data_IF_041183996936
#
_entry.id   IF_041183996936
#
_cell.length_a   1.000
_cell.length_b   1.000
_cell.length_c   1.000
_cell.angle_alpha   90.00
_cell.angle_beta   90.00
_cell.angle_gamma   90.00
#
_symmetry.space_group_name_H-M   'P 1'
#
loop_
_entity.id
_entity.type
_entity.pdbx_description
1 polymer ?
#
# COMPACT_ATOMS: atom_id res chain seq x y z
N UNK A 1 41.85 19.54 -2.15
CA UNK A 1 41.48 18.10 -3.02
C UNK A 1 40.41 18.21 -3.05
N UNK A 2 39.72 18.24 -4.59
CA UNK A 2 38.16 17.86 -4.97
C UNK A 2 37.51 16.92 -3.44
N UNK A 3 36.91 16.48 -3.17
CA UNK A 3 36.31 15.46 -2.47
C UNK A 3 35.63 14.50 -3.65
N UNK A 4 35.97 13.74 -3.90
CA UNK A 4 35.24 12.35 -4.85
C UNK A 4 33.88 12.42 -4.00
N UNK A 5 33.19 12.74 -5.15
CA UNK A 5 31.40 12.81 -4.75
C UNK A 5 30.84 10.86 -4.55
N UNK A 6 30.75 11.13 -3.46
CA UNK A 6 30.22 9.88 -2.85
C UNK A 6 29.13 8.52 -3.41
N UNK A 7 29.89 7.35 -3.33
CA UNK A 7 29.07 7.11 -4.23
C UNK A 7 27.35 5.71 -3.28
N UNK A 8 26.32 6.11 -3.66
CA UNK A 8 25.47 5.88 -2.61
C UNK A 8 24.38 5.07 -3.51
N UNK A 9 23.88 3.59 -2.99
CA UNK A 9 23.27 2.72 -3.41
C UNK A 9 21.81 2.69 -2.54
N UNK A 10 20.95 2.81 -3.24
CA UNK A 10 19.72 2.56 -1.97
C UNK A 10 19.41 1.33 -2.72
N UNK A 11 18.80 0.47 -1.43
CA UNK A 11 18.16 -0.42 -1.55
C UNK A 11 16.63 -0.56 -1.24
N UNK A 12 15.58 -1.19 -2.61
CA UNK A 12 14.35 -1.21 -2.37
C UNK A 12 13.62 -0.73 -2.90
N UNK A 13 12.16 -0.49 -2.71
CA UNK A 13 10.76 0.44 -3.59
C UNK A 13 10.09 1.18 -2.75
N UNK A 14 10.35 1.67 -1.58
CA UNK A 14 9.90 2.15 -0.30
C UNK A 14 10.31 3.87 -0.79
N UNK A 15 10.96 4.48 -1.58
CA UNK A 15 11.16 5.33 -1.81
C UNK A 15 10.92 6.46 -2.40
N UNK A 16 9.51 6.42 -1.74
CA UNK A 16 8.66 7.66 -1.23
C UNK A 16 9.23 9.03 -0.79
N UNK A 17 9.71 9.20 0.34
CA UNK A 17 10.76 10.04 0.72
C UNK A 17 11.85 10.49 -0.33
N UNK A 18 12.07 10.02 -1.59
CA UNK A 18 13.40 10.44 -2.21
C UNK A 18 12.61 11.78 -3.30
N UNK A 19 11.48 10.96 -3.47
CA UNK A 19 11.15 11.47 -5.08
C UNK A 19 10.08 12.92 -4.65
N UNK A 20 10.94 13.95 -4.55
CA UNK A 20 10.34 15.25 -4.54
C UNK A 20 9.91 16.19 -5.46
N UNK A 21 8.85 17.32 -5.85
CA UNK A 21 8.77 17.89 -6.62
C UNK A 21 6.90 17.78 -7.30
N UNK A 22 6.19 16.99 -7.14
CA UNK A 22 5.03 16.92 -7.57
C UNK A 22 4.29 16.33 -6.84
N UNK A 23 2.79 16.87 -6.27
CA UNK A 23 2.21 16.44 -5.37
C UNK A 23 1.14 15.75 -6.61
N UNK A 24 0.91 14.05 -6.03
CA UNK A 24 0.45 13.62 -6.85
C UNK A 24 -1.38 13.70 -6.75
N UNK A 25 -1.84 13.16 -8.28
CA UNK A 25 -3.21 13.46 -8.17
C UNK A 25 -3.92 12.96 -6.94
N UNK A 26 -4.76 13.29 -6.03
CA UNK A 26 -5.04 13.09 -4.91
C UNK A 26 -6.56 13.50 -4.61
N UNK A 27 -7.42 12.86 -3.61
CA UNK A 27 -8.50 13.36 -3.33
C UNK A 27 -8.66 13.69 -1.86
N UNK A 28 -8.65 14.74 -1.45
CA UNK A 28 -8.52 15.32 -0.15
C UNK A 28 -9.75 15.48 0.90
N UNK A 29 -9.25 14.66 1.88
CA UNK A 29 -10.81 14.63 2.86
C UNK A 29 -10.24 15.32 3.71
N UNK A 30 -10.98 17.10 3.78
CA UNK A 30 -11.13 17.43 4.82
C UNK A 30 -11.15 17.88 6.51
N UNK A 31 -11.69 16.57 6.86
CA UNK A 31 -11.93 16.15 8.34
C UNK A 31 -12.08 14.27 8.14
N UNK A 32 -11.23 13.98 9.12
CA UNK A 32 -12.02 12.59 9.80
C UNK A 32 -12.96 12.74 10.68
N UNK A 33 -14.33 11.94 10.19
CA UNK A 33 -15.90 11.50 10.74
C UNK A 33 -15.93 10.03 11.48
N UNK A 34 -16.62 9.88 12.45
CA UNK A 34 -16.89 8.37 12.94
C UNK A 34 -18.34 8.20 13.29
N UNK A 35 -18.59 7.18 12.66
CA UNK A 35 -20.04 6.71 12.41
C UNK A 35 -20.31 6.07 13.68
N UNK A 36 -21.66 5.86 14.10
CA UNK A 36 -22.11 4.85 14.55
C UNK A 36 -23.02 4.26 13.59
N UNK A 37 -23.73 2.51 14.15
CA UNK A 37 -24.52 1.81 13.58
C UNK A 37 -25.61 2.28 12.63
N UNK A 38 -26.29 3.45 13.02
CA UNK A 38 -27.13 3.95 12.11
C UNK A 38 -26.97 5.08 11.27
N UNK A 39 -25.80 5.44 11.32
CA UNK A 39 -24.91 6.33 10.17
C UNK A 39 -24.75 7.59 10.82
N UNK A 40 -25.07 7.95 11.96
CA UNK A 40 -24.98 9.36 12.60
C UNK A 40 -23.25 9.45 13.05
N UNK A 41 -23.34 10.79 12.64
CA UNK A 41 -21.59 11.25 13.36
C UNK A 41 -22.04 11.27 14.66
N UNK A 42 -20.89 10.69 15.52
CA UNK A 42 -20.14 10.63 16.83
C UNK A 42 -19.42 11.46 16.81
N UNK A 43 -18.36 11.60 16.31
CA UNK A 43 -17.24 12.64 16.61
C UNK A 43 -16.98 13.08 14.74
N UNK A 44 -15.90 13.99 14.95
CA UNK A 44 -15.59 14.75 13.56
C UNK A 44 -13.90 14.93 14.16
N UNK A 45 -12.86 14.74 13.41
CA UNK A 45 -11.65 15.47 13.93
C UNK A 45 -11.66 16.23 12.23
N UNK A 46 -11.26 17.80 12.64
CA UNK A 46 -10.65 18.54 11.89
C UNK A 46 -8.83 18.63 11.14
N UNK A 47 -8.74 17.20 10.47
CA UNK A 47 -7.68 16.78 10.26
C UNK A 47 -7.26 16.58 8.40
N UNK A 48 -6.75 17.45 7.62
CA UNK A 48 -6.94 17.13 6.40
C UNK A 48 -5.81 16.11 5.60
N UNK A 49 -6.74 15.32 5.00
CA UNK A 49 -6.08 14.27 4.92
C UNK A 49 -5.96 14.30 3.43
N UNK A 50 -4.91 14.10 2.37
CA UNK A 50 -4.58 13.62 0.65
C UNK A 50 -4.77 12.30 0.88
N UNK A 51 -5.27 11.53 0.32
CA UNK A 51 -5.28 10.23 -0.68
C UNK A 51 -5.35 9.60 -2.00
N UNK A 52 -4.42 9.20 -1.89
CA UNK A 52 -4.02 8.75 -3.69
C UNK A 52 -3.86 6.93 -3.67
N UNK A 53 -3.77 6.52 -4.84
CA UNK A 53 -3.75 4.93 -5.19
C UNK A 53 -1.91 4.71 -5.56
N UNK A 54 -1.52 3.76 -4.75
CA UNK A 54 0.17 3.49 -5.02
C UNK A 54 0.25 3.33 -6.60
N UNK A 55 -0.36 2.88 -7.46
CA UNK A 55 -0.28 3.19 -8.90
C UNK A 55 0.05 4.68 -9.43
N UNK A 56 -0.56 5.41 -8.89
CA UNK A 56 -0.68 7.23 -9.08
C UNK A 56 0.76 7.33 -8.71
N UNK A 57 0.82 7.45 -7.01
CA UNK A 57 2.39 7.83 -6.38
C UNK A 57 3.22 7.05 -7.08
N UNK A 58 3.53 5.92 -7.79
CA UNK A 58 4.29 5.25 -7.93
C UNK A 58 4.36 5.78 -9.31
N UNK A 59 3.83 6.47 -10.40
CA UNK A 59 4.30 6.78 -11.44
C UNK A 59 4.86 7.93 -11.75
N UNK A 60 3.99 8.63 -10.46
CA UNK A 60 4.24 10.55 -10.72
C UNK A 60 5.74 10.49 -9.75
N UNK A 61 6.11 9.33 -8.97
CA UNK A 61 7.81 9.71 -8.51
C UNK A 61 8.27 8.84 -9.80
N UNK A 62 8.30 8.03 -10.23
CA UNK A 62 9.19 7.75 -11.84
C UNK A 62 9.53 8.96 -12.62
N UNK A 63 8.25 9.31 -13.11
CA UNK A 63 8.41 10.44 -13.91
C UNK A 63 9.27 11.81 -13.36
N UNK A 64 8.99 11.73 -12.43
CA UNK A 64 10.16 13.04 -11.83
C UNK A 64 11.39 12.11 -11.32
N UNK A 65 11.90 10.95 -11.15
CA UNK A 65 12.95 10.49 -10.75
C UNK A 65 13.82 10.65 -12.05
N UNK A 66 13.78 9.69 -13.16
CA UNK A 66 14.22 8.84 -14.49
C UNK A 66 13.22 9.43 -15.69
N UNK A 67 12.24 10.22 -15.61
CA UNK A 67 11.40 10.52 -16.83
C UNK A 67 10.39 9.47 -17.22
N UNK A 68 9.99 8.57 -16.56
CA UNK A 68 9.06 7.31 -16.90
C UNK A 68 7.98 8.50 -17.61
N UNK A 69 7.65 7.81 -18.65
CA UNK A 69 6.27 8.42 -19.32
C UNK A 69 5.16 7.29 -19.30
N UNK A 70 4.24 7.35 -18.28
CA UNK A 70 3.21 6.23 -18.30
C UNK A 70 1.74 7.23 -18.50
N UNK A 71 0.70 6.16 -18.50
CA UNK A 71 -0.81 6.69 -18.64
C UNK A 71 -1.19 8.07 -17.37
N UNK A 72 -0.56 7.74 -16.54
CA UNK A 72 -0.86 8.92 -15.17
C UNK A 72 0.24 10.62 -15.99
N UNK A 73 1.50 10.09 -16.29
CA UNK A 73 2.32 10.70 -16.43
C UNK A 73 2.76 11.22 -18.12
N UNK A 74 2.03 11.45 -18.93
CA UNK A 74 2.58 11.13 -20.35
C UNK A 74 3.33 12.37 -20.65
N UNK A 75 3.83 13.16 -20.06
CA UNK A 75 4.64 14.43 -20.56
C UNK A 75 5.31 14.44 -18.99
N UNK A 76 6.36 13.52 -18.56
CA UNK A 76 7.41 14.34 -17.67
C UNK A 76 8.07 15.20 -17.53
N UNK A 77 8.32 15.74 -16.65
CA UNK A 77 9.82 17.12 -16.68
C UNK A 77 10.82 17.03 -17.35
N UNK A 78 11.21 18.05 -18.19
CA UNK A 78 12.66 17.82 -18.75
C UNK A 78 13.57 17.55 -17.42
N UNK A 79 14.36 17.11 -17.58
CA UNK A 79 15.67 16.76 -16.71
C UNK A 79 16.49 18.34 -16.51
N UNK A 80 16.58 18.42 -15.02
CA UNK A 80 17.03 19.93 -14.70
C UNK A 80 18.16 19.73 -14.87
N UNK A 81 19.03 20.95 -15.41
CA UNK A 81 20.70 20.71 -15.38
C UNK A 81 21.52 20.84 -14.55
N UNK A 82 20.94 21.06 -13.26
CA UNK A 82 21.81 21.07 -12.08
C UNK A 82 21.26 20.13 -11.22
N UNK A 83 20.70 19.15 -11.32
CA UNK A 83 20.43 17.35 -10.46
C UNK A 83 21.74 16.42 -10.82
N UNK A 84 22.13 15.85 -9.98
CA UNK A 84 22.94 14.99 -9.91
C UNK A 84 22.17 13.33 -10.63
N UNK A 85 23.40 12.57 -11.06
CA UNK A 85 22.55 11.72 -12.28
C UNK A 85 22.44 10.25 -10.74
N UNK A 86 21.05 9.66 -11.30
CA UNK A 86 20.70 8.34 -10.51
C UNK A 86 20.04 7.02 -11.66
N UNK A 87 20.37 6.50 -11.01
CA UNK A 87 19.83 5.01 -11.81
C UNK A 87 19.13 4.29 -10.72
N UNK A 88 17.46 3.72 -11.83
CA UNK A 88 16.65 2.89 -11.00
C UNK A 88 16.68 1.42 -11.93
N UNK A 89 17.32 0.84 -11.27
CA UNK A 89 17.32 -0.73 -11.49
C UNK A 89 16.34 -1.58 -11.39
N UNK A 90 15.10 -1.24 -11.45
CA UNK A 90 13.89 -2.32 -10.76
C UNK A 90 14.41 -4.03 -11.49
N UNK A 91 13.79 -5.03 -10.64
CA UNK A 91 14.06 -6.24 -10.56
C UNK A 91 15.12 -7.03 -10.06
N UNK A 92 15.98 -5.85 -9.14
CA UNK A 92 17.19 -6.15 -8.48
C UNK A 92 16.55 -6.75 -7.06
N UNK A 93 16.73 -8.06 -7.17
CA UNK A 93 16.52 -8.29 -5.35
C UNK A 93 17.38 -8.57 -4.84
N UNK A 94 18.32 -7.68 -3.90
CA UNK A 94 19.16 -7.86 -3.00
C UNK A 94 19.17 -9.12 -2.29
N UNK A 95 20.52 -9.64 -1.77
CA UNK A 95 20.33 -11.02 -1.60
C UNK A 95 21.22 -10.72 -0.47
N UNK A 96 22.53 -9.97 -0.34
CA UNK A 96 23.35 -9.96 1.03
C UNK A 96 23.57 -8.59 0.31
N UNK A 97 24.23 -7.64 1.84
CA UNK A 97 24.46 -6.39 2.05
C UNK A 97 25.64 -7.01 3.42
N UNK A 98 27.02 -6.15 2.91
CA UNK A 98 28.67 -6.51 3.60
C UNK A 98 29.17 -5.13 3.68
N UNK A 99 29.45 -5.18 4.82
CA UNK A 99 30.59 -3.77 5.06
C UNK A 99 31.88 -4.41 5.48
N UNK A 100 32.72 -3.79 4.53
CA UNK A 100 34.36 -4.16 4.81
C UNK A 100 35.38 -2.91 4.22
N UNK A 101 36.20 -2.77 5.22
CA UNK A 101 37.62 -1.77 4.68
C UNK A 101 36.89 -0.29 4.00
N UNK A 102 35.89 0.18 4.68
CA UNK A 102 35.04 1.37 4.47
C UNK A 102 34.15 1.36 3.56
N UNK A 103 34.05 0.15 2.41
CA UNK A 103 33.15 -0.26 1.38
C UNK A 103 31.88 -1.19 1.59
N UNK A 104 30.89 -1.04 1.28
CA UNK A 104 29.82 -1.52 1.21
C UNK A 104 29.72 -2.52 -0.13
N UNK A 105 29.77 -3.50 0.50
CA UNK A 105 29.16 -4.54 -1.06
C UNK A 105 27.52 -4.57 -0.81
N UNK A 106 27.00 -4.59 -2.13
CA UNK A 106 25.70 -5.48 -2.14
C UNK A 106 25.68 -6.33 -3.38
N UNK A 107 25.21 -7.54 -3.13
CA UNK A 107 25.04 -8.38 -4.03
C UNK A 107 23.21 -8.78 -4.65
N UNK A 108 23.01 -8.84 -6.00
CA UNK A 108 21.81 -9.04 -5.63
C UNK A 108 21.30 -10.27 -6.88
N UNK A 109 20.29 -10.97 -6.89
CA UNK A 109 19.60 -11.32 -8.35
C UNK A 109 18.81 -10.63 -9.68
N UNK A 110 19.15 -10.39 -10.26
CA UNK A 110 18.17 -10.29 -11.55
C UNK A 110 17.15 -11.19 -11.74
N UNK A 111 16.06 -10.70 -11.54
CA UNK A 111 14.96 -11.69 -11.25
C UNK A 111 14.09 -11.61 -12.90
N UNK A 112 14.53 -11.04 -13.76
CA UNK A 112 14.02 -10.77 -15.23
C UNK A 112 15.17 -12.01 -15.66
N UNK A 113 16.01 -12.28 -15.50
CA UNK A 113 17.68 -12.76 -16.35
C UNK A 113 17.78 -14.37 -15.71
N UNK A 114 16.96 -14.10 -14.07
CA UNK A 114 17.89 -15.05 -12.82
C UNK A 114 19.63 -15.13 -12.60
N UNK A 115 20.31 -13.95 -13.39
CA UNK A 115 21.77 -13.77 -12.98
C UNK A 115 21.73 -13.23 -11.54
N UNK A 116 23.07 -13.12 -11.11
CA UNK A 116 24.11 -12.70 -9.99
C UNK A 116 24.80 -11.67 -10.54
N UNK A 117 24.57 -10.34 -9.35
CA UNK A 117 25.69 -9.02 -9.66
C UNK A 117 26.25 -8.73 -8.51
N UNK A 118 26.92 -8.05 -8.71
CA UNK A 118 27.54 -6.91 -7.49
C UNK A 118 27.74 -5.96 -7.60
N UNK A 119 27.16 -4.93 -6.50
CA UNK A 119 27.70 -3.39 -7.05
C UNK A 119 28.48 -3.16 -5.35
N UNK A 120 28.99 -1.76 -5.60
CA UNK A 120 29.90 -1.39 -4.58
C UNK A 120 29.74 0.42 -4.08
N UNK A 121 29.80 0.18 -2.57
CA UNK A 121 29.01 1.35 -2.62
C UNK A 121 30.14 2.24 -1.45
N UNK A 122 30.00 3.50 -1.05
CA UNK A 122 30.43 3.87 -0.20
C UNK A 122 29.65 4.25 1.11
N UNK A 123 27.95 4.36 0.55
CA UNK A 123 26.99 4.21 1.21
C UNK A 123 25.80 3.66 1.08
N UNK A 124 24.83 2.77 1.80
CA UNK A 124 23.80 2.06 1.17
C UNK A 124 22.85 2.54 2.13
N UNK A 125 21.89 3.02 1.91
CA UNK A 125 20.69 3.17 2.63
C UNK A 125 19.10 2.26 2.22
N UNK A 126 18.64 1.23 3.29
CA UNK A 126 17.72 0.35 3.19
C UNK A 126 16.63 0.49 3.44
N UNK A 127 15.70 0.44 2.04
CA UNK A 127 14.45 1.14 2.11
C UNK A 127 13.42 0.04 1.29
N UNK A 128 14.22 -1.29 1.45
CA UNK A 128 13.29 -2.89 1.14
C UNK A 128 11.96 -2.61 1.65
N UNK A 129 11.95 -2.04 3.00
CA UNK A 129 10.57 -1.48 3.54
C UNK A 129 10.31 -2.79 4.79
N UNK A 130 9.07 -2.89 4.47
CA UNK A 130 8.07 -3.74 5.73
C UNK A 130 8.63 -5.36 6.43
N UNK A 131 9.05 -6.16 5.48
CA UNK A 131 9.51 -7.15 5.53
C UNK A 131 11.03 -7.24 4.99
N UNK A 132 11.59 -6.15 5.20
CA UNK A 132 13.49 -6.14 5.03
C UNK A 132 13.92 -7.48 5.28
N UNK A 133 14.54 -8.12 4.27
CA UNK A 133 15.54 -9.47 4.45
C UNK A 133 17.21 -8.34 5.30
N UNK A 134 17.41 -7.20 4.82
CA UNK A 134 18.82 -6.50 4.83
C UNK A 134 18.64 -6.19 6.44
N UNK A 135 17.46 -5.80 7.22
CA UNK A 135 17.02 -5.92 8.58
C UNK A 135 17.57 -7.00 9.28
N UNK A 136 16.85 -7.95 8.53
CA UNK A 136 16.83 -9.43 9.46
C UNK A 136 17.95 -10.17 9.63
N UNK A 137 18.91 -9.83 8.89
CA UNK A 137 20.31 -10.26 8.61
C UNK A 137 21.27 -9.47 9.64
N UNK A 138 21.11 -7.86 9.49
CA UNK A 138 22.04 -7.22 10.36
C UNK A 138 21.29 -7.40 11.46
N UNK A 139 19.67 -7.52 12.42
CA UNK A 139 19.59 -8.13 13.37
C UNK A 139 18.50 -9.24 13.76
N UNK A 140 19.66 -10.36 13.63
CA UNK A 140 18.88 -11.90 13.20
C UNK A 140 17.84 -12.07 14.76
N UNK A 141 18.04 -11.68 16.13
CA UNK A 141 17.02 -11.47 16.90
C UNK A 141 15.89 -11.03 16.58
N UNK A 142 15.67 -10.14 15.85
CA UNK A 142 14.55 -8.94 15.63
C UNK A 142 13.12 -9.64 15.27
N UNK A 143 12.24 -9.82 15.96
CA UNK A 143 11.27 -11.03 15.64
C UNK A 143 9.76 -10.38 15.00
N UNK A 144 9.13 -10.36 13.80
CA UNK A 144 8.40 -10.41 13.06
C UNK A 144 6.77 -10.38 14.05
N UNK A 145 5.68 -10.25 14.50
CA UNK A 145 5.26 -10.76 15.21
C UNK A 145 3.63 -10.06 15.02
N UNK A 146 3.05 -11.13 14.32
CA UNK A 146 1.38 -11.33 14.01
C UNK A 146 0.54 -10.58 15.23
N UNK A 147 0.13 -9.45 15.06
CA UNK A 147 -0.21 -8.55 15.79
C UNK A 147 -2.07 -9.28 15.75
N UNK A 148 -2.19 -10.48 15.79
CA UNK A 148 -3.22 -10.89 15.99
C UNK A 148 -5.09 -10.32 15.31
N UNK A 149 -4.31 -9.79 14.03
CA UNK A 149 -5.57 -9.39 13.06
C UNK A 149 -5.59 -8.97 11.57
N UNK A 150 -5.98 -9.28 10.58
CA UNK A 150 -6.42 -9.01 9.30
C UNK A 150 -6.68 -7.71 8.63
N UNK A 151 -6.15 -7.49 8.06
CA UNK A 151 -6.84 -6.19 7.06
C UNK A 151 -7.46 -6.59 5.70
N UNK A 152 -8.77 -6.61 5.60
CA UNK A 152 -9.57 -6.72 4.18
C UNK A 152 -9.24 -5.29 3.63
N UNK A 153 -8.93 -5.13 2.19
CA UNK A 153 -8.97 -4.71 1.52
C UNK A 153 -9.72 -4.78 0.47
N UNK A 154 -10.25 -3.37 -0.50
CA UNK A 154 -11.28 -3.81 -1.22
C UNK A 154 -11.28 -1.81 -1.82
N UNK A 155 -11.72 -1.65 -3.20
CA UNK A 155 -12.26 -0.37 -3.84
C UNK A 155 -13.41 -1.08 -4.27
N UNK A 156 -14.30 0.07 -4.64
CA UNK A 156 -15.46 0.08 -5.43
C UNK A 156 -15.68 1.33 -6.28
N UNK A 157 -15.77 1.09 -7.22
CA UNK A 157 -16.38 2.48 -8.44
C UNK A 157 -17.24 3.45 -8.01
N UNK A 158 -16.70 4.83 -7.32
CA UNK A 158 -18.06 5.86 -7.15
C UNK A 158 -19.24 5.85 -8.03
N UNK A 159 -19.21 5.59 -8.96
CA UNK A 159 -19.91 5.10 -9.86
C UNK A 159 -21.08 4.20 -10.00
N UNK A 160 -20.50 3.42 -9.38
CA UNK A 160 -21.54 1.82 -8.83
C UNK A 160 -22.23 1.77 -7.58
N UNK A 161 -21.76 2.91 -6.45
CA UNK A 161 -22.46 2.98 -5.38
C UNK A 161 -23.98 3.91 -4.99
N UNK A 162 -24.27 3.80 -4.62
CA UNK A 162 -25.81 4.59 -4.36
C UNK A 162 -25.36 5.75 -4.24
N UNK A 163 -26.05 6.98 -4.44
CA UNK A 163 -25.92 8.41 -3.94
C UNK A 163 -26.28 8.86 -2.64
N UNK A 164 -27.36 7.87 -2.01
CA UNK A 164 -27.28 7.84 0.02
C UNK A 164 -25.68 7.64 0.61
N UNK A 165 -24.48 6.55 -0.08
CA UNK A 165 -23.29 6.19 0.63
C UNK A 165 -22.57 7.30 0.00
N UNK A 166 -22.62 7.67 -1.26
CA UNK A 166 -21.60 8.48 -1.83
C UNK A 166 -21.87 10.02 -1.29
N UNK A 167 -23.11 10.52 -1.01
CA UNK A 167 -23.45 11.49 -0.01
C UNK A 167 -22.60 11.70 1.19
N UNK A 168 -22.67 10.46 2.19
CA UNK A 168 -22.27 10.27 3.04
C UNK A 168 -20.67 10.15 3.37
N UNK A 169 -19.85 9.46 2.42
CA UNK A 169 -18.94 9.61 2.31
C UNK A 169 -18.10 10.90 1.67
N UNK A 170 -18.55 11.52 0.97
CA UNK A 170 -18.08 12.70 -0.09
C UNK A 170 -17.36 14.16 0.22
N UNK A 171 -16.06 13.29 -0.22
CA UNK A 171 -14.84 13.66 0.36
C UNK A 171 -14.13 13.34 1.78
N UNK A 172 -15.14 12.41 2.67
CA UNK A 172 -14.41 11.97 4.04
C UNK A 172 -13.94 10.67 4.45
N UNK A 173 -12.77 11.06 4.98
CA UNK A 173 -12.19 10.04 5.53
C UNK A 173 -13.37 9.13 6.91
N UNK A 174 -13.83 8.23 6.66
CA UNK A 174 -14.58 7.55 7.17
C UNK A 174 -14.31 6.50 8.33
N UNK A 175 -14.70 6.23 9.43
CA UNK A 175 -14.31 5.36 10.28
C UNK A 175 -15.81 4.82 11.00
N UNK A 176 -15.93 3.26 10.97
CA UNK A 176 -17.01 2.61 11.74
C UNK A 176 -16.10 1.95 12.50
N UNK A 177 -16.57 1.68 13.69
CA UNK A 177 -15.68 0.45 14.99
C UNK A 177 -16.97 -0.15 15.68
N UNK A 178 -16.63 -1.29 16.11
CA UNK A 178 -17.37 -2.13 16.82
C UNK A 178 -16.65 -2.83 18.07
N UNK A 179 -17.36 -4.05 18.63
CA UNK A 179 -16.60 -4.56 19.47
C UNK A 179 -15.53 -5.86 18.97
N UNK A 180 -14.42 -5.52 18.70
CA UNK A 180 -13.45 -6.41 17.98
C UNK A 180 -13.01 -5.97 16.43
N UNK A 181 -13.67 -5.12 15.99
CA UNK A 181 -12.76 -4.61 14.61
C UNK A 181 -13.77 -2.78 14.12
N UNK A 182 -13.20 -2.56 13.56
CA UNK A 182 -13.19 -1.65 12.44
C UNK A 182 -12.92 -1.16 10.92
N UNK A 183 -13.90 -0.57 10.28
CA UNK A 183 -13.55 -0.02 9.05
C UNK A 183 -13.33 1.12 8.58
N UNK A 184 -12.30 1.51 7.98
CA UNK A 184 -11.90 2.75 7.27
C UNK A 184 -12.51 2.83 6.14
N UNK A 185 -12.98 4.53 5.48
CA UNK A 185 -13.45 4.31 4.17
C UNK A 185 -12.75 5.68 3.40
N UNK A 186 -12.20 5.60 2.74
CA UNK A 186 -11.25 6.67 1.85
C UNK A 186 -11.99 6.72 -0.08
N UNK A 187 -12.11 8.44 -0.31
CA UNK A 187 -12.05 8.38 -1.48
C UNK A 187 -10.49 8.44 -1.74
N UNK A 188 -10.06 7.92 -3.04
CA UNK A 188 -9.20 8.09 -4.34
C UNK A 188 -9.34 8.58 -5.59
N UNK A 189 -8.56 8.91 -6.33
CA UNK A 189 -8.70 9.14 -8.03
C UNK A 189 -8.60 8.07 -8.61
N UNK A 190 -9.94 8.39 -9.70
CA UNK A 190 -9.76 6.74 -10.52
C UNK A 190 -8.44 6.47 -10.92
N UNK A 191 -8.34 5.53 -11.95
CA UNK A 191 -7.48 4.57 -12.41
C UNK A 191 -6.45 5.37 -13.36
N UNK A 192 -6.54 6.03 -13.55
CA UNK A 192 -6.53 7.04 -14.98
C UNK A 192 -6.07 8.79 -13.89
N UNK A 193 -6.26 8.46 -13.00
CA UNK A 193 -6.10 10.02 -12.05
C UNK A 193 -7.13 10.76 -11.56
N UNK A 194 -8.54 10.65 -12.27
CA UNK A 194 -9.37 11.41 -12.49
C UNK A 194 -9.88 11.54 -10.84
N UNK A 195 -9.94 12.46 -10.49
CA UNK A 195 -10.64 13.62 -9.59
C UNK A 195 -11.83 13.88 -9.61
N UNK A 196 -12.86 13.94 -10.63
CA UNK A 196 -13.95 14.56 -10.86
C UNK A 196 -15.08 13.28 -10.06
N UNK A 197 -16.35 14.15 -10.09
CA UNK A 197 -17.20 13.36 -9.31
C UNK A 197 -17.87 11.87 -10.39
N UNK A 198 -17.72 10.87 -9.87
CA UNK A 198 -18.23 9.97 -10.68
C UNK A 198 -17.03 8.91 -11.34
N UNK A 199 -16.40 9.58 -11.66
CA UNK A 199 -14.49 9.32 -11.96
C UNK A 199 -13.99 8.63 -10.97
N UNK A 200 -13.92 8.83 -10.00
CA UNK A 200 -13.45 8.06 -8.41
C UNK A 200 -13.57 6.71 -8.08
N UNK A 201 -12.49 7.10 -6.94
CA UNK A 201 -12.93 5.10 -6.39
C UNK A 201 -12.58 5.61 -4.62
N UNK A 202 -13.80 4.84 -4.36
CA UNK A 202 -14.28 4.58 -3.05
C UNK A 202 -12.86 3.50 -2.44
N UNK A 203 -11.79 3.48 -1.58
CA UNK A 203 -11.43 2.68 -0.63
C UNK A 203 -11.68 2.19 0.55
N UNK A 204 -11.41 1.07 0.66
CA UNK A 204 -12.23 0.48 2.06
C UNK A 204 -11.08 0.15 2.78
N UNK A 205 -11.19 -0.08 4.07
CA UNK A 205 -9.74 -1.15 5.06
C UNK A 205 -10.37 -1.85 5.62
N UNK A 206 -10.88 -2.81 6.08
CA UNK A 206 -11.35 -3.51 7.22
C UNK A 206 -10.70 -4.07 8.07
N UNK A 207 -10.68 -4.43 9.18
CA UNK A 207 -9.66 -4.87 10.34
C UNK A 207 -10.45 -6.05 11.34
N UNK A 208 -10.07 -6.94 10.93
CA UNK A 208 -11.19 -8.15 11.90
C UNK A 208 -9.90 -9.02 12.39
N UNK A 209 -10.47 -9.47 13.68
CA UNK A 209 -9.25 -10.30 14.71
C UNK A 209 -9.23 -12.05 14.26
N UNK A 210 -8.04 -12.05 13.84
CA UNK A 210 -7.95 -13.65 13.67
C UNK A 210 -6.67 -13.75 14.99
N UNK A 211 -7.18 -14.72 15.81
CA UNK A 211 -5.63 -15.20 16.55
C UNK A 211 -4.87 -16.19 15.83
N UNK A 212 -3.70 -15.98 16.10
CA UNK A 212 -2.54 -16.79 15.52
C UNK A 212 -2.78 -18.36 15.12
N UNK A 213 -3.20 -18.66 15.86
CA UNK A 213 -3.59 -20.26 16.55
C UNK A 213 -5.01 -20.52 15.87
N UNK A 214 -5.53 -19.61 15.59
CA UNK A 214 -6.93 -20.11 14.79
C UNK A 214 -7.46 -20.63 13.48
N UNK A 215 -8.12 -21.70 13.32
CA UNK A 215 -8.08 -22.00 12.14
C UNK A 215 -8.76 -21.07 11.26
N UNK A 216 -9.09 -20.32 11.79
CA UNK A 216 -10.04 -18.88 10.58
C UNK A 216 -8.68 -18.30 10.44
N UNK A 217 -7.62 -17.79 10.68
CA UNK A 217 -6.99 -17.13 10.61
C UNK A 217 -5.66 -17.76 9.25
N UNK A 218 -5.80 -19.18 9.40
CA UNK A 218 -5.47 -20.22 8.56
C UNK A 218 -5.65 -19.85 7.26
N UNK A 219 -7.22 -19.90 7.05
CA UNK A 219 -8.07 -20.31 6.39
C UNK A 219 -8.31 -18.88 5.68
N UNK A 220 -8.55 -17.67 5.98
CA UNK A 220 -8.92 -16.66 5.18
C UNK A 220 -7.21 -16.43 4.69
N UNK A 221 -5.94 -16.71 5.53
CA UNK A 221 -4.70 -16.51 4.63
C UNK A 221 -4.09 -17.99 3.72
N UNK A 222 -5.35 -18.48 3.67
CA UNK A 222 -5.15 -19.31 2.49
C UNK A 222 -5.50 -19.08 0.90
N UNK A 223 -4.99 -19.05 0.04
CA UNK A 223 -5.42 -18.36 -1.41
C UNK A 223 -6.28 -19.78 -2.10
N UNK A 224 -7.17 -19.68 -3.14
CA UNK A 224 -8.00 -20.62 -3.95
C UNK A 224 -6.86 -21.25 -4.89
N UNK A 225 -5.48 -21.77 -4.49
CA UNK A 225 -5.08 -22.42 -5.16
C UNK A 225 -4.38 -23.54 -3.62
N UNK A 226 -4.81 -23.57 -2.61
CA UNK A 226 -4.03 -23.72 -1.37
C UNK A 226 -3.01 -23.61 -0.52
N UNK A 227 -2.56 -22.40 -1.05
CA UNK A 227 -1.80 -21.89 -0.71
C UNK A 227 -1.63 -21.19 0.48
N UNK A 228 -1.06 -20.90 1.68
CA UNK A 228 -0.94 -20.36 2.89
C UNK A 228 0.15 -19.39 2.47
N UNK A 229 -0.56 -17.83 3.09
CA UNK A 229 0.40 -16.84 2.96
C UNK A 229 0.64 -16.08 4.23
N UNK A 230 1.71 -15.59 4.79
CA UNK A 230 1.88 -15.16 5.87
C UNK A 230 2.13 -13.96 6.30
N UNK A 231 1.65 -13.13 5.12
CA UNK A 231 1.79 -11.56 5.13
C UNK A 231 0.42 -10.70 4.06
N UNK A 232 0.36 -11.11 2.95
CA UNK A 232 -0.73 -10.57 2.24
C UNK A 232 -0.98 -11.49 1.23
N UNK A 233 -2.10 -11.82 1.16
CA UNK A 233 -2.91 -12.43 -0.01
C UNK A 233 -3.68 -12.11 -1.14
N UNK A 234 -2.88 -11.80 -2.01
CA UNK A 234 -2.92 -10.91 -3.72
C UNK A 234 -4.19 -10.39 -3.79
N UNK A 235 -4.51 -9.68 -4.45
CA UNK A 235 -6.02 -9.91 -5.20
C UNK A 235 -5.92 -11.05 -6.55
N UNK A 236 -7.08 -11.01 -6.32
CA UNK A 236 -7.65 -12.67 -7.50
C UNK A 236 -7.48 -13.73 -7.15
N UNK A 237 -6.68 -13.62 -5.65
CA UNK A 237 -6.33 -15.23 -5.02
C UNK A 237 -7.22 -15.43 -3.34
N UNK A 238 -7.94 -14.39 -3.59
CA UNK A 238 -9.28 -14.60 -2.71
C UNK A 238 -9.89 -15.51 -3.24
N UNK A 239 -10.29 -17.23 -2.07
CA UNK A 239 -11.63 -17.93 -2.67
C UNK A 239 -12.81 -17.31 -2.62
N UNK A 240 -13.81 -17.31 -3.88
CA UNK A 240 -14.83 -16.95 -3.61
C UNK A 240 -16.02 -17.04 -2.57
N UNK A 241 -16.09 -18.18 -1.85
CA UNK A 241 -16.67 -19.20 -0.91
C UNK A 241 -15.86 -18.30 0.18
N UNK A 242 -14.74 -17.44 0.84
CA UNK A 242 -14.09 -16.43 1.79
C UNK A 242 -14.75 -15.49 1.44
N UNK A 243 -14.82 -15.02 0.30
CA UNK A 243 -15.65 -13.61 -0.19
C UNK A 243 -17.07 -13.41 0.16
N UNK A 244 -17.66 -14.64 -0.22
CA UNK A 244 -19.21 -14.50 -0.09
C UNK A 244 -19.02 -14.94 1.93
N UNK A 245 -18.74 -15.06 2.69
CA UNK A 245 -18.53 -15.00 3.74
C UNK A 245 -18.74 -13.79 4.35
N UNK A 246 -17.16 -13.48 3.93
CA UNK A 246 -16.90 -11.93 4.43
C UNK A 246 -17.84 -10.78 4.22
N UNK A 247 -19.06 -10.82 2.73
CA UNK A 247 -19.72 -10.24 2.36
C UNK A 247 -20.83 -10.49 3.00
N UNK A 248 -21.31 -11.81 3.39
CA UNK A 248 -22.48 -11.95 4.50
C UNK A 248 -22.27 -11.37 5.58
N UNK A 249 -21.13 -11.51 6.29
CA UNK A 249 -20.54 -10.60 7.80
C UNK A 249 -20.85 -8.93 7.61
N UNK A 250 -20.56 -8.88 6.27
CA UNK A 250 -20.56 -7.26 6.53
C UNK A 250 -22.35 -6.88 6.55
N UNK A 251 -23.08 -7.35 5.75
CA UNK A 251 -24.43 -7.02 5.74
C UNK A 251 -24.75 -7.26 7.32
N UNK A 252 -24.32 -7.93 7.69
CA UNK A 252 -24.58 -8.25 9.41
C UNK A 252 -24.33 -7.01 10.22
N UNK A 253 -23.16 -6.95 10.29
CA UNK A 253 -22.17 -5.99 11.34
C UNK A 253 -22.23 -4.82 10.87
N UNK A 254 -21.87 -4.79 9.81
CA UNK A 254 -21.28 -2.87 9.15
C UNK A 254 -22.18 -2.33 8.92
N UNK A 255 -22.44 -0.76 8.98
CA UNK A 255 -23.76 -0.10 8.51
C UNK A 255 -23.81 -0.05 7.26
N UNK A 256 -25.04 0.20 6.66
CA UNK A 256 -25.05 0.36 5.13
C UNK A 256 -24.20 0.31 4.15
N UNK A 257 -23.27 1.78 4.58
CA UNK A 257 -22.44 2.69 3.57
C UNK A 257 -21.30 1.65 3.38
N UNK A 258 -20.73 1.20 4.38
CA UNK A 258 -19.56 0.60 4.76
C UNK A 258 -20.06 -1.10 3.98
N UNK A 259 -21.48 -1.56 4.38
CA UNK A 259 -21.69 -2.90 3.35
C UNK A 259 -21.72 -2.86 2.43
N UNK A 260 -22.41 -1.93 1.66
CA UNK A 260 -22.61 -1.47 0.52
C UNK A 260 -21.22 -1.78 -0.44
N UNK A 261 -20.22 -0.53 -0.04
CA UNK A 261 -18.70 -0.51 -0.44
C UNK A 261 -17.93 -2.29 -0.64
N UNK A 262 -18.59 -2.96 0.83
CA UNK A 262 -17.71 -4.53 0.30
C UNK A 262 -18.59 -5.41 -0.44
N UNK A 263 -20.00 -4.95 -0.49
CA UNK A 263 -20.70 -5.88 -1.73
C UNK A 263 -19.83 -5.38 -3.05
N UNK A 264 -20.17 -4.23 -3.60
CA UNK A 264 -19.63 -3.66 -4.77
C UNK A 264 -17.98 -4.37 -5.27
N UNK A 265 -17.56 -4.32 -4.40
CA UNK A 265 -16.06 -4.97 -4.31
C UNK A 265 -15.90 -6.23 -4.97
N UNK A 266 -14.99 -6.16 -6.14
CA UNK A 266 -15.05 -7.78 -7.10
C UNK A 266 -13.76 -7.71 -6.98
N UNK A 267 -12.37 -7.38 -6.33
CA UNK A 267 -10.95 -7.44 -6.31
C UNK A 267 -10.52 -7.41 -5.08
N UNK A 268 -10.82 -8.19 -3.66
CA UNK A 268 -10.53 -7.90 -2.26
C UNK A 268 -9.25 -8.63 -2.49
N UNK A 269 -8.74 -8.31 -1.46
CA UNK A 269 -7.48 -8.51 -1.41
C UNK A 269 -7.08 -8.05 0.61
N UNK A 270 -6.59 -9.33 1.15
CA UNK A 270 -6.06 -9.41 2.60
C UNK A 270 -4.49 -9.12 2.60
N UNK A 271 -4.23 -7.96 4.01
CA UNK A 271 -2.72 -7.95 5.03
C UNK A 271 -3.11 -8.82 6.28
N UNK A 272 -2.00 -9.57 6.77
CA UNK A 272 -2.01 -10.03 7.99
C UNK A 272 -1.02 -8.37 8.72
N UNK A 273 -1.47 -7.81 9.48
CA UNK A 273 -1.09 -7.49 10.14
C UNK A 273 0.51 -7.53 11.33
N UNK A 274 1.38 -6.92 11.15
CA UNK A 274 2.64 -7.36 11.88
C UNK A 274 2.77 -6.32 12.75
N UNK A 275 3.68 -6.21 13.97
CA UNK A 275 4.25 -5.87 15.34
C UNK A 275 5.38 -5.92 14.76
N UNK A 276 6.75 -5.17 14.84
CA UNK A 276 8.20 -5.12 14.89
C UNK A 276 8.55 -4.30 15.97
#
# INVERSE_FOLDING_TARGET
>A
MAQNPLSVVIVGGSLTAIFHGITPYSVTSPNVQYLDQNVKIKSTWNISIAMTSWKILYNVMRANFDGLKSDICARPHKEMEQRGSAIYDHGKEVTEVEYKDGLVTVKYRDTGTETYGTVHADLVLVADGSSSKVRQALQPNLKITYAGYVAWRGIALESEISEKTRTKFAYKTTFFAYKGGYIVLYTIPGEDGNTSPGHRQLNWVWYNQHPESSQEYIDVMTDVDGRRHRSALPIGKVAPQKWDKQKALALEILPFPSAEMVQKTTKPFISAINDR
#
